data_IF_664505743568
#
_entry.id   IF_664505743568
#
_cell.length_a   1.000
_cell.length_b   1.000
_cell.length_c   1.000
_cell.angle_alpha   90.00
_cell.angle_beta   90.00
_cell.angle_gamma   90.00
#
_symmetry.space_group_name_H-M   'P 1'
#
loop_
_entity.id
_entity.type
_entity.pdbx_description
1 polymer ?
#
# COMPACT_ATOMS: atom_id res chain seq x y z
N UNK A 1 -21.06 5.32 -8.45
CA UNK A 1 -19.61 5.31 -7.89
C UNK A 1 -19.22 3.74 -9.01
N UNK A 2 -18.69 3.31 -9.81
CA UNK A 2 -18.10 2.18 -10.23
C UNK A 2 -17.53 1.65 -9.06
N UNK A 3 -17.57 -0.17 -8.64
CA UNK A 3 -17.14 -0.36 -7.75
C UNK A 3 -16.06 -1.04 -8.74
N UNK A 4 -14.62 -1.17 -8.64
CA UNK A 4 -14.04 -2.64 -9.23
C UNK A 4 -14.09 -4.14 -8.86
N UNK A 5 -14.46 -4.67 -7.68
CA UNK A 5 -14.73 -5.37 -7.22
C UNK A 5 -15.58 -5.60 -6.02
N UNK A 6 -16.45 -6.09 -5.44
CA UNK A 6 -17.24 -6.09 -4.28
C UNK A 6 -16.27 -6.39 -3.31
N UNK A 7 -16.35 -5.19 -2.12
CA UNK A 7 -15.71 -5.10 -0.99
C UNK A 7 -16.64 -4.86 0.35
N UNK A 8 -16.03 -5.49 1.63
CA UNK A 8 -17.14 -5.25 2.83
C UNK A 8 -15.66 -5.33 3.46
N UNK A 9 -15.91 -4.21 4.84
CA UNK A 9 -15.01 -4.59 6.07
C UNK A 9 -14.97 -5.77 6.43
N UNK A 10 -14.15 -6.28 7.23
CA UNK A 10 -14.46 -7.47 7.83
C UNK A 10 -15.08 -7.65 9.22
N UNK A 11 -15.36 -6.58 9.72
CA UNK A 11 -16.26 -6.25 10.71
C UNK A 11 -17.85 -6.88 10.44
N UNK A 12 -18.09 -6.05 9.16
CA UNK A 12 -19.18 -5.85 8.41
C UNK A 12 -18.94 -8.12 7.96
N UNK A 13 -18.08 -8.41 7.26
CA UNK A 13 -18.36 -9.59 7.35
C UNK A 13 -18.41 -10.80 8.42
N UNK A 14 -18.02 -10.15 9.44
CA UNK A 14 -18.13 -11.08 10.97
C UNK A 14 -19.63 -11.20 11.22
N UNK A 15 -20.30 -9.99 10.90
CA UNK A 15 -22.05 -9.83 11.05
C UNK A 15 -22.72 -10.46 9.72
N UNK A 16 -22.01 -10.14 8.73
CA UNK A 16 -23.13 -11.06 7.86
C UNK A 16 -23.17 -12.72 8.04
N UNK A 17 -22.13 -13.31 8.02
CA UNK A 17 -21.71 -14.21 8.30
C UNK A 17 -22.13 -15.13 9.73
N UNK A 18 -22.40 -14.34 10.76
CA UNK A 18 -22.85 -14.59 12.14
C UNK A 18 -22.02 -15.50 12.72
N UNK A 19 -21.16 -15.96 12.38
CA UNK A 19 -20.04 -16.39 13.49
C UNK A 19 -18.53 -15.59 13.19
N UNK A 20 -18.16 -15.75 14.41
CA UNK A 20 -16.08 -15.41 14.32
C UNK A 20 -16.04 -16.73 13.72
N UNK A 21 -15.78 -17.27 12.87
CA UNK A 21 -15.13 -18.80 11.97
C UNK A 21 -14.89 -17.83 11.02
N UNK A 22 -13.39 -18.06 10.74
CA UNK A 22 -12.87 -18.20 9.18
C UNK A 22 -13.52 -19.61 8.50
N UNK A 23 -13.60 -20.14 7.28
CA UNK A 23 -13.66 -21.27 7.28
C UNK A 23 -12.28 -22.29 6.29
N UNK A 24 -11.89 -21.56 5.85
CA UNK A 24 -10.35 -22.01 5.74
C UNK A 24 -9.43 -21.06 5.68
N UNK A 25 -8.16 -21.51 6.10
CA UNK A 25 -6.63 -20.31 6.08
C UNK A 25 -6.31 -21.18 5.08
N UNK A 26 -5.42 -20.29 4.20
CA UNK A 26 -4.48 -20.57 2.93
C UNK A 26 -2.97 -19.83 3.08
N UNK A 27 -2.00 -20.40 4.12
CA UNK A 27 -0.98 -19.86 3.72
C UNK A 27 -0.04 -20.13 3.08
N UNK A 28 0.16 -19.01 1.98
CA UNK A 28 1.27 -18.98 0.81
C UNK A 28 2.69 -19.08 1.39
N UNK A 29 3.41 -19.91 0.39
CA UNK A 29 4.96 -20.25 0.74
C UNK A 29 5.36 -20.61 -0.38
N UNK A 30 7.17 -20.39 -0.53
CA UNK A 30 7.69 -20.89 -1.26
C UNK A 30 7.45 -22.08 -1.89
N UNK A 31 8.79 -22.53 -2.86
CA UNK A 31 8.82 -24.25 -3.13
C UNK A 31 10.63 -23.67 -2.06
N UNK A 32 10.40 -25.42 -1.76
CA UNK A 32 11.57 -25.05 -0.32
C UNK A 32 12.83 -25.65 -1.50
N UNK A 33 12.53 -26.47 -2.64
CA UNK A 33 13.34 -26.28 -3.31
C UNK A 33 14.09 -25.02 -4.20
N UNK A 34 13.15 -24.20 -4.36
CA UNK A 34 13.64 -22.86 -4.76
C UNK A 34 12.80 -22.93 -6.28
N UNK A 35 13.40 -22.81 -7.46
CA UNK A 35 13.14 -22.78 -8.84
C UNK A 35 14.86 -23.28 -9.39
N UNK A 36 14.29 -24.00 -10.31
CA UNK A 36 15.38 -24.90 -11.22
C UNK A 36 15.69 -24.01 -12.40
N UNK A 37 16.55 -23.40 -12.67
CA UNK A 37 17.61 -23.52 -13.92
C UNK A 37 17.60 -22.19 -14.42
N UNK A 38 17.19 -21.11 -13.85
CA UNK A 38 16.11 -19.91 -13.72
C UNK A 38 15.12 -19.56 -14.53
N UNK A 39 14.56 -20.85 -15.11
CA UNK A 39 13.32 -20.83 -15.06
C UNK A 39 11.96 -20.39 -14.39
N UNK A 40 11.42 -19.74 -14.42
CA UNK A 40 10.05 -19.27 -13.42
C UNK A 40 8.75 -19.86 -13.68
N UNK A 41 8.34 -21.16 -13.33
CA UNK A 41 7.25 -22.05 -13.50
C UNK A 41 5.82 -21.14 -13.09
N UNK A 42 4.89 -21.24 -13.50
CA UNK A 42 3.84 -21.17 -13.13
C UNK A 42 2.76 -22.47 -12.66
N UNK A 43 2.58 -22.44 -11.21
CA UNK A 43 2.70 -23.49 -10.67
C UNK A 43 2.35 -23.27 -9.40
N UNK A 44 1.57 -24.08 -8.40
CA UNK A 44 1.05 -24.08 -6.82
C UNK A 44 0.89 -25.66 -6.34
N UNK A 45 1.05 -26.10 -5.49
CA UNK A 45 1.02 -27.37 -4.75
C UNK A 45 0.90 -27.46 -3.29
N UNK A 46 -0.30 -28.09 -2.81
CA UNK A 46 -0.23 -27.70 -1.31
C UNK A 46 0.86 -29.33 -0.68
N UNK A 47 1.39 -28.43 0.21
CA UNK A 47 3.15 -28.79 0.79
C UNK A 47 2.35 -29.00 1.75
N UNK A 48 3.73 -29.63 3.06
CA UNK A 48 4.06 -29.58 4.18
C UNK A 48 4.24 -27.92 4.65
N UNK A 49 4.09 -27.33 5.56
CA UNK A 49 4.02 -25.69 6.05
C UNK A 49 5.49 -26.03 6.30
N UNK A 50 6.18 -24.86 5.94
CA UNK A 50 7.92 -24.58 6.02
C UNK A 50 7.82 -23.47 7.00
N UNK A 51 6.59 -22.47 7.20
CA UNK A 51 6.79 -21.51 8.72
C UNK A 51 5.53 -21.41 9.20
N UNK A 52 4.66 -22.00 8.32
CA UNK A 52 2.99 -21.63 9.18
C UNK A 52 2.50 -22.41 10.14
N UNK A 53 3.06 -23.04 10.48
CA UNK A 53 2.85 -24.08 12.26
C UNK A 53 3.51 -22.63 13.37
N UNK A 54 4.27 -22.06 12.88
CA UNK A 54 4.48 -21.08 13.35
C UNK A 54 3.89 -20.17 13.74
N UNK A 55 2.67 -19.29 12.82
CA UNK A 55 1.79 -18.22 13.05
C UNK A 55 0.39 -18.85 13.69
N UNK A 56 0.11 -20.10 12.71
CA UNK A 56 -1.29 -20.76 13.28
C UNK A 56 -1.17 -22.09 14.17
N UNK A 57 -1.59 -22.34 15.29
CA UNK A 57 -2.14 -23.20 16.16
C UNK A 57 -2.81 -23.85 16.21
N UNK A 58 -3.13 -25.10 16.72
CA UNK A 58 -4.56 -26.22 16.52
C UNK A 58 -4.80 -25.98 18.12
N UNK A 59 -6.00 -25.92 18.14
CA UNK A 59 -6.10 -25.59 20.12
C UNK A 59 -7.67 -26.10 20.19
N UNK A 60 -8.77 -26.83 20.30
CA UNK A 60 -9.52 -27.50 20.39
C UNK A 60 -10.51 -27.31 19.63
N UNK A 61 -9.63 -27.92 18.37
CA UNK A 61 -9.88 -28.74 16.92
C UNK A 61 -10.51 -27.38 15.77
N UNK A 62 -10.31 -26.32 16.46
CA UNK A 62 -9.93 -24.58 15.71
C UNK A 62 -8.40 -24.16 15.17
N UNK A 63 -7.92 -23.59 14.57
CA UNK A 63 -7.24 -22.72 14.20
C UNK A 63 -6.40 -21.43 14.77
N UNK A 64 -5.94 -20.92 16.07
CA UNK A 64 -5.58 -19.40 16.31
C UNK A 64 -4.67 -18.88 15.61
N UNK A 65 -4.66 -17.70 15.41
CA UNK A 65 -3.60 -16.73 14.38
C UNK A 65 -3.81 -15.72 14.79
N UNK A 66 -3.31 -14.45 14.43
CA UNK A 66 -3.23 -13.42 14.56
C UNK A 66 -4.68 -12.27 13.87
N UNK A 67 -5.12 -12.74 12.98
CA UNK A 67 -6.13 -12.37 12.58
C UNK A 67 -6.85 -10.76 12.60
N UNK A 68 -5.37 -9.83 12.38
CA UNK A 68 -5.44 -8.36 12.74
C UNK A 68 -6.02 -8.17 13.94
N UNK A 69 -5.64 -8.45 14.89
CA UNK A 69 -5.84 -8.33 16.59
C UNK A 69 -7.25 -8.97 17.03
N UNK A 70 -7.61 -10.01 15.98
CA UNK A 70 -8.93 -10.49 17.18
C UNK A 70 -8.59 -12.09 16.88
N UNK A 71 -7.69 -11.77 17.53
CA UNK A 71 -7.15 -13.27 17.89
C UNK A 71 -7.88 -14.18 18.89
N UNK A 72 -8.25 -13.36 20.23
CA UNK A 72 -8.93 -13.92 21.14
C UNK A 72 -10.25 -14.47 21.11
N UNK A 73 -10.80 -13.86 19.71
CA UNK A 73 -12.53 -13.90 19.17
C UNK A 73 -12.62 -14.63 17.45
N UNK A 74 -11.45 -14.83 16.96
CA UNK A 74 -11.60 -15.12 15.63
C UNK A 74 -11.05 -16.12 15.28
N UNK A 75 -10.95 -17.54 14.59
CA UNK A 75 -10.13 -18.44 14.76
C UNK A 75 -10.96 -19.45 13.12
N UNK A 76 -9.80 -20.36 12.94
CA UNK A 76 -10.19 -20.68 11.81
C UNK A 76 -10.62 -22.34 11.58
N UNK A 77 -11.44 -22.51 10.53
CA UNK A 77 -12.31 -23.89 10.94
C UNK A 77 -11.20 -24.98 10.30
N UNK A 78 -10.05 -24.59 9.37
CA UNK A 78 -8.63 -25.52 8.28
C UNK A 78 -7.47 -24.79 8.10
N UNK A 79 -6.84 -25.02 8.25
CA UNK A 79 -5.39 -24.51 7.40
C UNK A 79 -5.10 -25.38 6.88
N UNK A 80 -3.99 -25.04 5.66
CA UNK A 80 -3.30 -25.35 4.87
C UNK A 80 -1.96 -24.79 4.78
N UNK A 81 -1.06 -25.11 3.75
CA UNK A 81 0.35 -24.49 3.52
C UNK A 81 0.14 -25.00 1.65
N UNK A 82 0.01 -24.09 0.81
CA UNK A 82 0.21 -23.75 -0.70
C UNK A 82 1.84 -23.29 -0.73
N UNK A 83 2.56 -24.09 -1.18
CA UNK A 83 3.85 -23.48 -2.56
C UNK A 83 3.29 -22.93 -3.75
N UNK A 84 3.56 -21.80 -3.81
CA UNK A 84 3.41 -21.15 -4.97
C UNK A 84 4.82 -20.54 -5.79
N UNK A 85 4.11 -20.61 -6.97
CA UNK A 85 5.08 -19.45 -8.25
C UNK A 85 4.16 -19.07 -9.26
N UNK A 86 3.66 -17.83 -9.18
CA UNK A 86 2.91 -17.31 -10.28
C UNK A 86 2.64 -16.07 -9.62
N UNK A 87 1.54 -15.92 -10.45
CA UNK A 87 0.74 -14.58 -10.24
C UNK A 87 -0.42 -14.42 -9.43
N UNK A 88 -1.39 -13.56 -9.73
CA UNK A 88 -2.94 -13.43 -9.19
C UNK A 88 -3.82 -14.48 -9.59
N UNK A 89 -3.66 -14.55 -10.71
CA UNK A 89 -4.58 -15.81 -11.71
C UNK A 89 -4.07 -17.18 -11.50
N UNK A 90 -2.92 -17.38 -10.85
CA UNK A 90 -2.83 -18.81 -10.15
C UNK A 90 -2.98 -19.18 -8.74
N UNK A 91 -3.53 -18.05 -8.17
CA UNK A 91 -4.68 -18.57 -7.26
C UNK A 91 -6.49 -18.49 -7.35
N UNK A 92 -6.81 -18.48 -8.78
CA UNK A 92 -7.81 -19.21 -9.36
C UNK A 92 -8.59 -20.70 -8.82
N UNK A 93 -7.42 -20.87 -9.37
CA UNK A 93 -7.47 -22.45 -9.55
C UNK A 93 -7.71 -23.14 -7.86
N UNK A 94 -7.06 -22.58 -7.00
CA UNK A 94 -6.86 -22.88 -5.91
C UNK A 94 -8.16 -22.81 -4.95
N UNK A 95 -8.80 -21.25 -5.55
CA UNK A 95 -9.78 -20.76 -4.50
C UNK A 95 -11.07 -21.43 -4.87
N UNK A 96 -10.74 -22.22 -6.42
CA UNK A 96 -12.05 -22.67 -7.11
C UNK A 96 -11.93 -24.57 -6.41
N UNK A 97 -11.03 -24.54 -6.38
CA UNK A 97 -10.62 -26.45 -5.46
C UNK A 97 -11.50 -26.19 -4.09
N UNK A 98 -10.80 -24.86 -2.85
CA UNK A 98 -11.69 -24.55 -1.60
C UNK A 98 -13.16 -24.82 -1.74
N UNK A 99 -13.48 -23.90 -2.68
CA UNK A 99 -15.12 -23.34 -3.24
C UNK A 99 -16.00 -25.12 -3.48
N UNK A 100 -15.14 -25.53 -4.11
CA UNK A 100 -15.96 -26.90 -4.49
C UNK A 100 -15.87 -27.87 -3.58
N UNK A 101 -14.93 -27.83 -2.39
CA UNK A 101 -15.16 -28.65 -0.85
C UNK A 101 -15.98 -28.04 0.29
N UNK A 102 -16.70 -26.72 -0.51
CA UNK A 102 -17.80 -25.94 0.34
C UNK A 102 -17.41 -25.21 1.44
N UNK A 103 -16.06 -24.34 1.22
CA UNK A 103 -16.00 -23.58 1.84
C UNK A 103 -16.44 -22.37 1.51
N UNK A 104 -17.16 -21.36 2.29
CA UNK A 104 -17.43 -20.24 2.16
C UNK A 104 -16.87 -19.17 1.71
N UNK A 105 -16.11 -19.29 3.06
CA UNK A 105 -14.87 -18.00 3.57
C UNK A 105 -13.29 -18.52 3.69
N UNK A 106 -12.55 -17.99 2.76
CA UNK A 106 -11.07 -18.48 2.77
C UNK A 106 -10.20 -16.93 2.58
N UNK A 107 -9.40 -17.15 3.81
CA UNK A 107 -8.23 -16.14 3.63
C UNK A 107 -7.18 -16.98 3.07
N UNK A 108 -6.48 -16.39 2.32
CA UNK A 108 -5.26 -16.00 1.77
C UNK A 108 -4.04 -15.17 2.49
N UNK A 109 -3.18 -16.22 3.24
CA UNK A 109 -2.43 -15.71 4.21
C UNK A 109 -0.80 -15.24 3.66
N UNK A 110 0.21 -14.11 3.38
CA UNK A 110 1.13 -14.07 2.77
C UNK A 110 0.63 -13.76 1.08
N UNK A 111 0.15 -13.26 0.92
CA UNK A 111 -0.41 -13.07 -0.03
C UNK A 111 0.46 -12.25 -0.90
N UNK A 112 1.49 -11.54 -0.84
CA UNK A 112 3.11 -11.07 -1.41
C UNK A 112 4.02 -11.93 -2.00
N UNK A 113 3.31 -13.51 -1.56
CA UNK A 113 4.05 -14.48 -2.46
C UNK A 113 3.63 -14.57 -3.77
N UNK A 114 2.77 -14.21 -4.10
CA UNK A 114 2.53 -14.04 -5.69
C UNK A 114 2.23 -12.66 -6.31
N UNK A 115 2.80 -12.61 -7.55
CA UNK A 115 3.06 -11.32 -8.64
C UNK A 115 1.51 -11.39 -9.13
N UNK A 116 2.05 -9.95 -9.93
CA UNK A 116 1.06 -9.28 -10.96
C UNK A 116 0.75 -10.09 -12.05
N UNK A 117 -0.48 -10.51 -12.62
CA UNK A 117 -0.69 -10.93 -13.78
C UNK A 117 -0.10 -10.40 -14.74
N UNK A 118 -0.28 -9.72 -15.14
CA UNK A 118 0.02 -8.34 -16.59
C UNK A 118 0.01 -7.02 -15.68
N UNK A 119 1.88 -6.72 -14.83
CA UNK A 119 2.01 -5.16 -14.36
C UNK A 119 2.16 -3.84 -15.34
N UNK A 120 1.07 -2.90 -14.39
CA UNK A 120 0.97 -1.58 -15.83
C UNK A 120 -0.29 -2.03 -17.25
N UNK A 121 -0.90 -3.26 -16.83
CA UNK A 121 -1.58 -3.43 -17.85
C UNK A 121 -3.61 -3.06 -17.38
N UNK A 122 -4.18 -3.03 -18.18
CA UNK A 122 -5.55 -2.49 -18.28
C UNK A 122 -6.23 -2.76 -16.66
N UNK A 123 -6.07 -3.74 -16.23
CA UNK A 123 -7.33 -4.63 -14.83
C UNK A 123 -6.07 -4.35 -13.70
N UNK A 124 -4.68 -4.00 -14.17
CA UNK A 124 -3.81 -3.27 -12.83
C UNK A 124 -4.67 -1.76 -12.59
N UNK A 125 -4.19 -1.25 -14.04
CA UNK A 125 -4.48 0.37 -14.11
C UNK A 125 -6.22 0.28 -12.71
N UNK A 126 -6.86 -0.34 -13.51
CA UNK A 126 -8.60 -0.12 -12.62
C UNK A 126 -8.51 -0.58 -11.39
N UNK A 127 -7.78 -1.89 -10.98
CA UNK A 127 -7.34 -1.75 -9.72
C UNK A 127 -6.99 -0.60 -9.08
N UNK A 128 -6.03 -0.25 -9.47
CA UNK A 128 -5.12 0.89 -9.14
C UNK A 128 -5.74 2.33 -8.80
N UNK A 129 -6.45 2.10 -10.03
CA UNK A 129 -7.69 3.82 -10.40
C UNK A 129 -9.00 4.03 -9.29
N UNK A 130 -9.69 2.65 -8.91
CA UNK A 130 -10.37 2.32 -7.90
C UNK A 130 -10.04 2.65 -6.70
N UNK A 131 -9.27 2.72 -6.19
CA UNK A 131 -8.20 3.23 -4.85
C UNK A 131 -8.34 4.47 -4.72
N UNK A 132 -9.70 5.29 -4.98
CA UNK A 132 -9.75 6.74 -3.75
C UNK A 132 -9.30 6.78 -2.70
N UNK A 133 -8.49 7.62 -2.09
CA UNK A 133 -8.47 8.14 -0.93
C UNK A 133 -9.82 9.15 -0.18
N UNK A 134 -10.02 8.75 1.05
CA UNK A 134 -11.34 9.00 1.66
C UNK A 134 -11.40 10.44 1.33
N UNK A 135 -13.11 10.97 1.12
CA UNK A 135 -12.87 12.33 1.11
C UNK A 135 -12.72 13.09 1.94
N UNK A 136 -12.53 12.87 3.30
CA UNK A 136 -12.07 13.77 4.47
C UNK A 136 -10.76 13.67 4.48
N UNK A 137 -10.13 12.78 3.98
CA UNK A 137 -8.23 13.19 3.97
C UNK A 137 -7.90 13.96 2.97
N UNK A 138 -8.44 13.79 1.67
CA UNK A 138 -8.73 14.73 0.24
C UNK A 138 -8.62 16.26 0.89
N UNK A 139 -10.09 16.17 1.40
CA UNK A 139 -10.49 17.61 1.81
C UNK A 139 -9.30 18.36 3.10
N UNK A 140 -8.64 17.59 3.14
CA UNK A 140 -7.52 18.29 4.93
C UNK A 140 -6.55 18.29 3.99
N UNK A 141 -6.08 17.62 3.09
CA UNK A 141 -4.89 18.07 2.22
C UNK A 141 -5.26 18.74 0.85
N UNK A 142 -6.42 19.10 0.88
CA UNK A 142 -6.90 20.18 -0.02
C UNK A 142 -6.76 21.62 0.67
N UNK A 143 -7.39 21.50 2.18
CA UNK A 143 -7.01 22.71 3.22
C UNK A 143 -5.65 23.17 3.47
N UNK A 144 -4.31 22.16 2.93
CA UNK A 144 -3.21 22.38 3.51
C UNK A 144 -2.93 22.97 2.04
N UNK A 145 -2.66 22.54 0.78
CA UNK A 145 -2.88 23.27 -0.58
C UNK A 145 -2.90 24.47 -0.67
N UNK A 146 -4.22 24.35 -0.13
CA UNK A 146 -4.90 26.21 -0.60
C UNK A 146 -3.82 27.04 1.02
N UNK A 147 -4.21 26.77 1.65
CA UNK A 147 -2.83 27.67 2.93
C UNK A 147 -1.55 27.42 2.73
N UNK A 148 -0.84 26.64 2.43
CA UNK A 148 0.27 26.49 2.61
C UNK A 148 1.33 26.48 1.29
N UNK A 149 0.82 25.95 0.08
CA UNK A 149 1.07 25.72 -1.16
C UNK A 149 0.67 26.43 -2.43
N UNK A 150 -0.33 27.62 -2.27
CA UNK A 150 -1.00 28.53 -3.38
C UNK A 150 -1.41 27.34 -4.44
N UNK A 151 -2.14 26.32 -4.18
CA UNK A 151 -2.27 25.42 -4.78
C UNK A 151 -3.75 24.92 -4.68
N UNK A 152 -4.75 24.47 -5.75
CA UNK A 152 -5.65 24.50 -5.94
C UNK A 152 -6.09 23.63 -7.20
N UNK A 153 -7.02 21.95 -7.46
CA UNK A 153 -7.43 21.91 -8.29
C UNK A 153 -7.62 21.99 -9.55
N UNK A 154 -8.15 23.91 -9.61
CA UNK A 154 -8.86 24.37 -10.60
C UNK A 154 -7.13 25.17 -11.12
N UNK A 155 -6.96 25.68 -10.26
CA UNK A 155 -5.92 26.41 -10.51
C UNK A 155 -4.46 25.62 -11.09
N UNK A 156 -4.52 24.16 -10.70
CA UNK A 156 -3.20 23.53 -10.97
C UNK A 156 -3.43 22.44 -12.42
N UNK A 157 -4.65 22.94 -12.95
CA UNK A 157 -5.53 22.18 -14.20
C UNK A 157 -5.39 20.13 -13.37
N UNK A 158 -5.77 20.14 -11.91
CA UNK A 158 -5.48 18.65 -11.82
C UNK A 158 -7.47 18.13 -11.14
N UNK A 159 -8.40 18.93 -11.32
CA UNK A 159 -9.69 17.96 -11.27
C UNK A 159 -9.76 16.84 -11.73
N UNK A 160 -10.53 15.99 -10.51
CA UNK A 160 -10.52 14.79 -10.93
C UNK A 160 -12.21 14.50 -10.61
N UNK A 161 -13.12 13.74 -11.34
CA UNK A 161 -14.00 13.48 -11.36
C UNK A 161 -13.99 12.48 -10.07
N UNK A 162 -15.88 12.14 -9.64
CA UNK A 162 -16.15 11.15 -8.50
C UNK A 162 -15.95 9.68 -8.92
N UNK A 163 -15.81 9.66 -9.93
CA UNK A 163 -16.31 8.28 -10.41
C UNK A 163 -15.07 8.36 -11.22
N UNK A 164 -14.56 7.81 -10.51
CA UNK A 164 -12.99 6.71 -11.36
C UNK A 164 -13.12 6.40 -12.49
N UNK A 165 -13.86 5.42 -13.06
CA UNK A 165 -13.98 4.74 -14.07
C UNK A 165 -13.94 6.21 -15.48
N UNK A 166 -15.00 6.71 -15.17
CA UNK A 166 -14.86 7.82 -16.10
C UNK A 166 -13.82 9.15 -15.91
N UNK A 167 -12.53 8.52 -15.56
CA UNK A 167 -11.61 9.94 -15.53
C UNK A 167 -10.49 9.13 -16.67
N UNK A 168 -10.49 10.12 -17.87
CA UNK A 168 -9.83 10.30 -18.94
C UNK A 168 -9.25 11.19 -18.41
N UNK A 169 -8.22 11.52 -18.45
CA UNK A 169 -6.86 12.20 -18.37
C UNK A 169 -5.62 12.14 -19.32
N UNK A 170 -5.31 13.20 -20.08
CA UNK A 170 -4.23 12.65 -21.47
C UNK A 170 -2.95 13.05 -20.38
N UNK A 171 -2.11 13.04 -21.08
CA UNK A 171 -0.78 12.76 -20.42
C UNK A 171 0.07 14.61 -20.80
N UNK A 172 0.25 15.04 -19.74
CA UNK A 172 0.77 16.78 -19.47
C UNK A 172 -0.39 17.57 -19.13
N UNK A 173 -1.44 17.18 -19.31
CA UNK A 173 -2.74 17.80 -19.13
C UNK A 173 -2.83 18.68 -17.65
N UNK A 174 -1.96 17.97 -16.48
CA UNK A 174 -2.18 18.22 -15.31
C UNK A 174 -1.09 19.59 -15.30
N UNK A 175 -1.31 20.27 -14.59
CA UNK A 175 -0.05 21.60 -14.77
C UNK A 175 0.73 20.95 -13.24
N UNK A 176 -0.12 21.13 -12.34
CA UNK A 176 0.43 20.96 -10.71
C UNK A 176 0.42 22.33 -10.14
N UNK A 177 0.36 22.53 -8.81
CA UNK A 177 0.78 23.62 -8.01
C UNK A 177 1.99 24.17 -8.30
N UNK A 178 2.34 25.34 -7.67
CA UNK A 178 3.69 25.88 -7.74
C UNK A 178 4.66 25.73 -6.61
N UNK A 179 4.80 24.67 -6.55
CA UNK A 179 5.74 24.04 -5.42
C UNK A 179 6.31 22.58 -6.09
N UNK A 180 7.67 22.04 -5.14
CA UNK A 180 8.33 21.09 -5.44
C UNK A 180 8.19 19.98 -4.50
N UNK A 181 7.21 18.66 -4.95
CA UNK A 181 7.12 17.93 -3.69
C UNK A 181 8.23 16.82 -3.87
N UNK A 182 8.67 16.19 -2.54
CA UNK A 182 9.74 15.42 -2.26
C UNK A 182 9.31 14.33 -1.51
N UNK A 183 9.42 13.31 -1.63
CA UNK A 183 9.21 12.15 -0.73
C UNK A 183 10.73 11.81 -0.16
N UNK A 184 10.93 11.88 0.76
CA UNK A 184 12.58 11.74 1.31
C UNK A 184 12.55 10.34 2.48
N UNK A 185 12.88 9.47 1.53
CA UNK A 185 12.72 8.40 3.01
C UNK A 185 13.64 7.78 3.46
N UNK A 186 13.86 7.59 5.04
CA UNK A 186 15.20 7.58 5.62
C UNK A 186 14.98 6.62 6.51
N UNK A 187 14.93 6.48 7.95
CA UNK A 187 15.55 5.51 8.83
C UNK A 187 16.11 4.15 8.23
N UNK A 188 15.20 3.24 8.30
CA UNK A 188 15.73 1.80 8.03
C UNK A 188 15.84 1.66 6.59
N UNK A 189 15.61 2.73 5.45
CA UNK A 189 16.07 2.57 4.50
C UNK A 189 17.53 3.00 4.84
N UNK A 190 17.87 3.88 5.14
CA UNK A 190 18.81 4.66 5.18
C UNK A 190 20.12 3.10 5.69
N UNK A 191 19.71 2.54 6.28
CA UNK A 191 20.70 1.01 7.01
C UNK A 191 20.54 -0.05 5.76
N UNK A 192 19.51 -0.43 4.95
CA UNK A 192 19.69 -1.13 4.45
C UNK A 192 19.85 -0.75 2.83
N UNK A 193 19.77 0.31 2.39
CA UNK A 193 20.16 1.05 1.20
C UNK A 193 20.74 2.01 1.35
N UNK A 194 21.71 2.47 2.12
CA UNK A 194 22.14 3.22 2.43
C UNK A 194 23.49 3.95 0.87
N UNK A 195 23.92 3.09 -0.07
CA UNK A 195 24.43 3.50 -1.45
C UNK A 195 23.71 3.56 -2.79
N UNK A 196 22.09 3.52 -2.17
CA UNK A 196 21.39 3.83 -3.33
C UNK A 196 20.86 5.51 -2.51
N UNK A 197 20.78 6.23 -1.78
CA UNK A 197 20.44 7.63 -1.71
C UNK A 197 21.53 8.34 -1.32
N UNK A 198 20.85 9.51 -1.57
CA UNK A 198 21.70 10.90 -1.08
C UNK A 198 21.99 10.91 -0.04
N UNK A 199 22.93 11.77 0.13
CA UNK A 199 22.92 11.90 1.98
C UNK A 199 21.93 13.37 1.87
N UNK A 200 22.35 13.88 3.03
CA UNK A 200 21.43 15.31 3.59
C UNK A 200 21.80 16.28 2.38
N UNK A 201 22.95 16.52 2.31
CA UNK A 201 23.60 17.40 1.53
C UNK A 201 23.09 17.51 0.05
N UNK A 202 23.64 15.61 -0.59
CA UNK A 202 23.40 15.36 -1.90
C UNK A 202 21.63 15.64 -1.87
N UNK A 203 20.74 15.67 -1.45
CA UNK A 203 19.16 15.75 -1.23
C UNK A 203 19.40 17.30 -1.57
N UNK A 204 19.93 18.11 -0.60
CA UNK A 204 19.57 20.02 -0.62
C UNK A 204 20.02 20.29 -2.35
N UNK A 205 21.36 19.62 -2.85
CA UNK A 205 21.80 19.49 -3.69
C UNK A 205 20.83 19.44 -4.84
N UNK A 206 20.42 18.24 -4.72
CA UNK A 206 18.95 17.95 -5.74
C UNK A 206 17.87 19.03 -6.07
N UNK A 207 17.44 19.25 -4.53
CA UNK A 207 16.43 20.08 -4.14
C UNK A 207 16.83 21.61 -5.50
N UNK A 208 17.54 22.22 -4.62
CA UNK A 208 17.94 23.67 -5.38
C UNK A 208 17.86 23.53 -6.39
N UNK A 209 18.87 22.34 -7.27
CA UNK A 209 19.08 22.20 -8.64
C UNK A 209 17.44 22.43 -9.19
N UNK A 210 16.65 21.90 -8.63
CA UNK A 210 15.23 21.15 -9.89
C UNK A 210 14.50 22.71 -8.88
N UNK A 211 14.47 23.42 -8.14
CA UNK A 211 13.93 24.52 -8.10
C UNK A 211 14.40 25.37 -8.87
N UNK A 212 15.60 25.83 -8.99
CA UNK A 212 16.30 26.94 -9.81
C UNK A 212 15.43 26.62 -11.26
N UNK A 213 15.68 25.10 -11.93
CA UNK A 213 15.05 25.04 -13.07
C UNK A 213 13.97 25.08 -13.28
N UNK A 214 12.97 24.76 -12.41
CA UNK A 214 11.62 24.78 -12.19
C UNK A 214 10.81 26.37 -12.20
N UNK A 215 11.70 26.94 -11.48
CA UNK A 215 11.47 28.44 -11.00
C UNK A 215 10.53 28.36 -9.82
N UNK A 216 10.54 27.48 -9.20
CA UNK A 216 10.18 27.37 -7.89
C UNK A 216 10.72 27.62 -6.75
N UNK A 217 10.33 27.88 -5.86
CA UNK A 217 10.55 28.30 -4.22
C UNK A 217 10.14 27.96 -3.02
N UNK A 218 9.04 27.19 -3.21
CA UNK A 218 8.43 26.45 -2.35
C UNK A 218 8.55 24.59 -2.35
N UNK A 219 8.94 23.58 -1.29
CA UNK A 219 8.82 22.88 -1.32
C UNK A 219 8.07 22.10 -0.38
N UNK A 220 7.08 21.24 -0.31
CA UNK A 220 6.71 20.16 0.16
C UNK A 220 7.65 19.12 0.20
N UNK A 221 7.51 18.99 1.67
CA UNK A 221 8.16 17.46 2.27
C UNK A 221 7.91 16.49 2.62
N UNK A 222 7.39 15.50 2.29
CA UNK A 222 6.95 14.27 2.74
C UNK A 222 8.05 13.19 3.56
N UNK A 223 8.42 12.70 5.15
CA UNK A 223 9.75 12.26 5.56
C UNK A 223 9.60 11.74 6.77
N UNK A 224 9.69 10.69 6.72
CA UNK A 224 9.74 9.91 8.15
C UNK A 224 11.10 9.95 8.95
N UNK A 225 12.05 11.09 8.25
CA UNK A 225 13.21 11.84 8.94
C UNK A 225 12.68 11.72 10.45
N UNK A 226 13.81 12.08 11.48
CA UNK A 226 13.50 12.89 12.58
C UNK A 226 13.89 14.34 12.31
N UNK A 227 13.10 15.04 13.57
CA UNK A 227 13.27 16.54 12.94
C UNK A 227 14.69 16.83 12.68
N UNK A 228 15.90 16.37 13.45
CA UNK A 228 17.61 17.41 13.36
C UNK A 228 17.50 16.71 12.13
N UNK A 229 17.35 15.66 10.89
CA UNK A 229 17.95 16.01 9.85
C UNK A 229 17.18 16.83 8.66
N UNK A 230 15.97 16.46 9.19
CA UNK A 230 14.75 17.76 8.91
C UNK A 230 15.64 18.99 8.61
N UNK A 231 15.73 19.57 9.97
CA UNK A 231 16.15 21.00 10.48
C UNK A 231 17.74 20.93 9.55
N UNK A 232 18.59 19.98 9.49
CA UNK A 232 19.87 20.32 8.63
C UNK A 232 19.27 20.35 7.08
N UNK A 233 18.54 19.24 6.76
CA UNK A 233 18.59 19.63 5.33
C UNK A 233 18.16 21.17 4.91
N UNK A 234 17.14 21.73 5.74
CA UNK A 234 16.50 22.96 5.30
C UNK A 234 17.86 23.65 5.85
N UNK A 235 18.72 23.77 6.66
CA UNK A 235 20.17 24.20 6.49
C UNK A 235 20.83 24.22 5.46
N UNK A 236 20.98 23.55 4.76
CA UNK A 236 21.55 23.19 3.68
C UNK A 236 20.88 23.66 2.33
N UNK A 237 19.73 24.42 2.17
CA UNK A 237 18.49 24.70 1.20
C UNK A 237 18.84 26.51 1.17
N UNK A 238 18.73 26.98 -0.23
CA UNK A 238 18.68 28.41 -0.37
C UNK A 238 17.78 29.24 0.64
N UNK A 239 18.00 30.25 1.10
CA UNK A 239 16.64 31.00 1.89
C UNK A 239 15.90 31.23 1.69
N UNK A 240 15.82 31.44 0.46
CA UNK A 240 14.88 31.49 -0.57
C UNK A 240 13.50 30.43 -0.50
N UNK A 241 14.00 29.38 -0.46
CA UNK A 241 13.64 27.68 -0.59
C UNK A 241 12.67 27.61 0.67
N UNK A 242 11.26 27.91 1.46
CA UNK A 242 10.38 27.55 1.79
C UNK A 242 10.07 26.05 2.11
N UNK A 243 9.97 25.28 2.90
CA UNK A 243 9.69 24.32 3.49
C UNK A 243 8.56 23.75 4.21
N UNK A 244 7.53 23.13 3.50
CA UNK A 244 6.33 22.46 4.21
C UNK A 244 6.23 21.63 4.45
N UNK A 245 5.91 21.57 5.43
CA UNK A 245 5.45 19.74 5.60
C UNK A 245 4.06 20.10 6.59
N UNK A 246 3.12 18.88 6.03
CA UNK A 246 2.11 18.18 6.72
C UNK A 246 2.37 17.70 8.25
N UNK A 247 2.19 18.35 9.12
CA UNK A 247 2.19 18.28 10.68
C UNK A 247 0.49 17.74 11.10
N UNK A 248 0.06 16.86 11.70
CA UNK A 248 -0.79 16.16 11.46
C UNK A 248 -1.31 16.62 12.82
N UNK A 249 -2.91 17.00 13.53
CA UNK A 249 -3.22 17.09 14.91
C UNK A 249 -3.26 15.71 15.49
N UNK A 250 -3.21 15.98 16.88
CA UNK A 250 -2.99 14.78 17.52
C UNK A 250 -4.66 14.00 17.44
N UNK A 251 -6.14 14.72 16.58
CA UNK A 251 -7.32 14.56 16.68
C UNK A 251 -7.17 13.81 15.28
N UNK A 252 -6.28 14.24 14.25
CA UNK A 252 -6.58 13.49 12.84
C UNK A 252 -5.98 12.57 12.76
N UNK A 253 -4.76 12.40 14.11
CA UNK A 253 -3.86 11.04 14.59
C UNK A 253 -4.38 10.39 15.08
N UNK A 254 -5.54 10.55 15.93
CA UNK A 254 -6.28 9.51 16.57
C UNK A 254 -7.49 8.79 16.01
N UNK A 255 -7.79 9.95 14.84
CA UNK A 255 -9.10 8.96 13.85
C UNK A 255 -8.86 8.33 12.74
N UNK A 256 -7.18 8.55 12.35
CA UNK A 256 -6.71 7.97 10.82
C UNK A 256 -5.43 6.81 11.16
N UNK A 257 -5.23 7.10 12.62
CA UNK A 257 -3.97 6.63 12.85
C UNK A 257 -2.18 6.63 12.43
N UNK A 258 -2.19 7.28 11.64
CA UNK A 258 -1.53 7.55 10.44
C UNK A 258 -1.46 9.38 10.33
#
# INVERSE_FOLDING_TARGET
MDIYVPVIEFEQYLQEVGRREIDKVIYLQHFAEGWKDGKFEIKWEKRPCIDGDRYYQKEDGKWSGWFWGYESSVHARSFECVSVQGQSSTLVPVVLQEKNMKFESILIERAETVLHDHFGDVQYWRARRSMRYSPELRQIADDFRRKQLSSDDAADSTVLGDDWSKTEAKHGQAKGGPYLAVHWRRKDFVRAHGKDLPSINGTAQQITGLLQRLNLDVVYLATDAPQTEVDQLISYLPKSASVKRFAASSEILGKYKD
#
